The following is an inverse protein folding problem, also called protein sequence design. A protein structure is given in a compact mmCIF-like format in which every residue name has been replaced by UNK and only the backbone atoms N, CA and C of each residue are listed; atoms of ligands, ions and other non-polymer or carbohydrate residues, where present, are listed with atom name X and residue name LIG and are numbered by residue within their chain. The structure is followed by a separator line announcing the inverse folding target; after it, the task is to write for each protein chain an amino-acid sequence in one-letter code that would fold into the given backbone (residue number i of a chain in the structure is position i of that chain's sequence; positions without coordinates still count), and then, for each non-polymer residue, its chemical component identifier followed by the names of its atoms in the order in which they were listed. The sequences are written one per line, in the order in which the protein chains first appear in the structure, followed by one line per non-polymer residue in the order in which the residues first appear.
data_IF_473206223396
#
_entry.id   IF_473206223396
#
_cell.length_a   1.000
_cell.length_b   1.000
_cell.length_c   1.000
_cell.angle_alpha   90.00
_cell.angle_beta   90.00
_cell.angle_gamma   90.00
#
_symmetry.space_group_name_H-M   'P 1'
#
loop_
_entity.id
_entity.type
_entity.pdbx_description
1 polymer ?
#
# COMPACT_ATOMS: atom_id res chain seq x y z
N UNK A 1 -45.99 -44.01 36.33
CA UNK A 1 -45.65 -43.27 38.17
C UNK A 1 -44.38 -42.99 38.25
N UNK A 2 -44.56 -41.83 38.58
CA UNK A 2 -43.97 -40.70 39.76
C UNK A 2 -42.70 -40.79 39.66
N UNK A 3 -41.98 -39.38 39.75
CA UNK A 3 -41.88 -38.51 40.45
C UNK A 3 -41.52 -36.79 39.12
N UNK A 4 -42.05 -36.13 40.36
CA UNK A 4 -42.45 -34.28 39.89
C UNK A 4 -41.26 -33.76 41.19
N UNK A 5 -40.46 -32.73 40.60
CA UNK A 5 -40.33 -32.02 40.78
C UNK A 5 -39.36 -31.68 42.54
N UNK A 6 -38.76 -30.41 42.57
CA UNK A 6 -38.71 -28.73 42.28
C UNK A 6 -37.43 -28.42 42.24
N UNK A 7 -37.16 -27.05 41.50
CA UNK A 7 -36.21 -25.76 42.21
C UNK A 7 -35.58 -24.91 41.27
N UNK A 8 -35.57 -24.21 41.40
CA UNK A 8 -34.93 -23.04 41.41
C UNK A 8 -33.53 -22.58 41.32
N UNK A 9 -32.83 -21.62 40.58
CA UNK A 9 -32.55 -19.86 40.54
C UNK A 9 -32.65 -19.58 39.50
N UNK A 10 -33.40 -18.20 39.97
CA UNK A 10 -33.03 -16.80 39.03
C UNK A 10 -31.70 -16.51 39.83
N UNK A 11 -30.20 -15.55 39.05
CA UNK A 11 -29.14 -14.96 39.11
C UNK A 11 -29.25 -14.36 38.27
N UNK A 12 -29.78 -12.99 37.88
CA UNK A 12 -28.68 -12.07 37.02
C UNK A 12 -28.14 -10.92 37.82
N UNK A 13 -27.10 -10.85 37.77
CA UNK A 13 -25.87 -9.72 38.12
C UNK A 13 -24.83 -10.05 37.30
N UNK A 14 -24.00 -8.97 36.89
CA UNK A 14 -22.73 -9.17 36.41
C UNK A 14 -22.41 -7.82 35.10
N UNK A 15 -22.71 -6.83 34.79
CA UNK A 15 -22.67 -5.63 34.52
C UNK A 15 -20.99 -5.15 34.05
N UNK A 16 -20.45 -5.36 32.88
CA UNK A 16 -19.09 -5.05 32.58
C UNK A 16 -18.44 -4.01 33.71
N UNK A 17 -16.73 -3.93 34.02
CA UNK A 17 -16.66 -2.46 34.26
C UNK A 17 -16.35 -1.92 33.36
N UNK A 18 -16.62 -0.27 33.10
CA UNK A 18 -16.17 0.58 32.19
C UNK A 18 -15.31 1.35 32.04
N UNK A 19 -14.28 0.93 31.50
CA UNK A 19 -12.68 1.43 31.07
C UNK A 19 -12.80 2.43 30.92
N UNK A 20 -12.27 3.83 31.36
CA UNK A 20 -12.59 5.16 31.14
C UNK A 20 -11.44 5.22 29.89
N UNK A 21 -11.41 6.06 28.63
CA UNK A 21 -10.70 6.55 28.05
C UNK A 21 -10.24 7.67 28.46
N UNK A 22 -8.66 7.82 28.56
CA UNK A 22 -7.98 8.97 28.81
C UNK A 22 -8.02 9.66 27.54
N UNK A 23 -8.74 11.12 27.52
CA UNK A 23 -8.60 12.29 26.59
C UNK A 23 -7.15 12.75 26.24
N UNK A 24 -6.37 12.59 25.32
CA UNK A 24 -5.32 12.88 24.85
C UNK A 24 -5.04 14.27 23.85
N UNK A 25 -5.25 15.06 24.35
CA UNK A 25 -5.16 16.31 23.04
C UNK A 25 -4.08 16.45 22.15
N UNK A 26 -4.51 16.74 20.63
CA UNK A 26 -3.46 16.42 19.64
C UNK A 26 -3.34 18.22 19.41
N UNK A 27 -1.66 18.48 19.05
CA UNK A 27 -1.50 19.31 19.16
C UNK A 27 -2.18 20.06 17.53
N UNK A 28 -2.34 20.83 17.20
CA UNK A 28 -2.53 21.78 15.86
C UNK A 28 -1.76 22.40 15.93
N UNK A 29 -0.87 21.64 14.63
CA UNK A 29 -0.01 22.58 13.88
C UNK A 29 -0.58 23.57 13.34
N UNK A 30 -0.24 25.06 13.54
CA UNK A 30 -0.54 26.10 12.48
C UNK A 30 0.41 26.44 11.62
N UNK A 31 0.08 26.46 10.67
CA UNK A 31 1.67 27.17 9.88
C UNK A 31 0.99 28.46 9.66
N UNK A 32 1.70 29.43 10.08
CA UNK A 32 2.36 30.58 9.45
C UNK A 32 3.06 30.94 8.57
N UNK A 33 2.38 31.55 7.01
CA UNK A 33 3.03 32.40 6.48
C UNK A 33 4.08 33.46 6.58
N UNK A 34 4.95 33.67 6.70
CA UNK A 34 6.01 34.61 6.46
C UNK A 34 5.82 35.14 5.18
N UNK A 35 5.10 36.59 4.92
CA UNK A 35 5.27 37.75 4.32
C UNK A 35 6.75 38.31 4.10
N UNK A 36 6.91 38.19 2.46
CA UNK A 36 8.12 38.97 2.05
C UNK A 36 8.01 40.38 2.42
N UNK A 37 9.28 40.78 2.49
CA UNK A 37 9.33 42.15 2.44
C UNK A 37 11.09 42.04 1.88
N UNK A 38 10.63 43.30 0.36
CA UNK A 38 11.69 43.58 -0.13
C UNK A 38 12.14 44.87 0.21
N UNK A 39 13.38 45.22 0.24
CA UNK A 39 14.05 46.85 -0.79
C UNK A 39 14.99 46.81 -1.64
N UNK A 40 14.69 47.50 -2.89
CA UNK A 40 15.60 47.83 -3.75
C UNK A 40 15.55 49.41 -3.26
N UNK A 41 16.58 50.30 -3.96
CA UNK A 41 17.67 49.65 -5.05
C UNK A 41 18.76 50.96 -4.36
N UNK A 42 19.96 50.94 -5.09
CA UNK A 42 21.26 52.21 -5.58
C UNK A 42 21.31 51.97 -6.83
N UNK A 43 21.38 52.78 -7.47
CA UNK A 43 21.83 53.04 -9.07
C UNK A 43 22.96 54.35 -9.14
N UNK A 44 23.39 54.67 -10.73
CA UNK A 44 24.40 53.52 -11.14
C UNK A 44 25.59 54.28 -11.52
N UNK A 45 26.82 53.94 -12.35
CA UNK A 45 27.22 54.74 -13.56
C UNK A 45 28.69 53.78 -14.15
N UNK A 46 29.03 53.96 -15.06
CA UNK A 46 29.53 52.72 -15.92
C UNK A 46 31.13 52.88 -16.51
N UNK A 47 31.45 51.85 -17.27
CA UNK A 47 32.06 52.05 -18.39
C UNK A 47 32.47 50.59 -19.12
N UNK A 48 32.31 50.36 -20.25
CA UNK A 48 32.02 49.30 -20.97
C UNK A 48 33.53 48.40 -21.44
N UNK A 49 33.24 47.37 -21.50
CA UNK A 49 33.87 46.72 -22.91
C UNK A 49 33.37 45.22 -23.34
N UNK A 50 32.85 45.09 -24.80
CA UNK A 50 32.41 43.78 -25.31
C UNK A 50 33.28 42.63 -24.84
N UNK A 51 32.89 41.44 -24.46
CA UNK A 51 33.55 40.17 -24.45
C UNK A 51 32.84 39.11 -25.02
N UNK A 52 32.63 38.32 -25.85
CA UNK A 52 32.10 37.02 -26.33
C UNK A 52 31.22 36.04 -25.60
N UNK A 53 30.33 35.36 -25.37
CA UNK A 53 29.86 34.67 -24.53
C UNK A 53 30.44 33.23 -25.34
N UNK A 54 31.27 32.93 -24.67
CA UNK A 54 32.07 31.55 -24.51
C UNK A 54 30.90 30.69 -23.96
N UNK A 55 30.37 30.26 -25.16
CA UNK A 55 29.77 29.00 -24.44
C UNK A 55 29.67 28.12 -23.76
N UNK A 56 30.02 27.92 -22.31
CA UNK A 56 29.85 26.25 -21.60
C UNK A 56 28.57 25.64 -21.71
N UNK A 57 28.64 24.91 -23.08
CA UNK A 57 27.79 23.78 -22.69
C UNK A 57 27.80 23.64 -21.09
N UNK A 58 26.35 23.69 -20.48
CA UNK A 58 26.31 23.09 -19.99
C UNK A 58 26.15 21.78 -19.78
N UNK A 59 27.20 20.87 -19.68
CA UNK A 59 27.21 19.60 -19.83
C UNK A 59 26.17 18.86 -18.40
N UNK A 60 24.85 18.40 -19.40
CA UNK A 60 23.81 17.63 -18.97
C UNK A 60 24.64 17.09 -17.62
N UNK A 61 24.14 17.36 -16.05
CA UNK A 61 24.38 16.71 -15.26
C UNK A 61 24.54 14.89 -15.69
N UNK A 62 26.12 15.04 -14.91
CA UNK A 62 25.98 13.41 -15.12
C UNK A 62 25.96 13.07 -13.70
N UNK A 63 24.68 11.67 -14.45
CA UNK A 63 24.00 11.16 -13.56
C UNK A 63 24.83 9.66 -13.68
N UNK A 64 25.63 10.27 -12.17
CA UNK A 64 25.84 9.60 -10.83
C UNK A 64 25.77 8.31 -11.34
N UNK A 65 26.67 7.20 -11.80
CA UNK A 65 26.52 6.05 -12.45
C UNK A 65 26.49 5.02 -10.68
N UNK A 66 25.43 4.51 -10.38
CA UNK A 66 25.75 3.94 -8.73
C UNK A 66 26.61 2.84 -9.47
N UNK A 67 27.54 2.18 -8.49
CA UNK A 67 28.42 1.69 -8.80
C UNK A 67 28.02 0.23 -7.93
N UNK A 68 26.69 -0.28 -8.42
CA UNK A 68 26.67 -1.66 -7.62
C UNK A 68 25.81 -1.74 -9.19
N UNK A 69 26.31 -3.02 -9.35
CA UNK A 69 26.01 -4.36 -10.48
C UNK A 69 24.79 -4.21 -10.83
N UNK A 70 24.05 -3.30 -11.67
CA UNK A 70 23.09 -3.18 -12.72
C UNK A 70 21.82 -3.37 -12.40
N UNK A 71 21.18 -4.44 -11.19
CA UNK A 71 19.29 -4.87 -10.67
C UNK A 71 19.07 -4.10 -9.99
N UNK A 72 17.95 -3.35 -10.99
CA UNK A 72 17.07 -2.43 -10.58
C UNK A 72 16.32 -3.03 -9.54
N UNK A 73 15.80 -2.75 -8.66
CA UNK A 73 15.22 -3.29 -7.46
C UNK A 73 13.62 -3.26 -8.02
N UNK A 74 13.31 -4.50 -7.57
CA UNK A 74 11.65 -4.50 -8.17
C UNK A 74 11.26 -3.54 -7.21
N UNK A 75 9.74 -3.25 -8.00
CA UNK A 75 8.78 -2.32 -6.71
C UNK A 75 7.70 -3.58 -6.67
N UNK A 76 7.05 -3.66 -5.79
CA UNK A 76 6.80 -5.24 -4.83
C UNK A 76 5.25 -4.39 -4.50
N UNK A 77 3.97 -5.05 -4.71
CA UNK A 77 2.53 -4.40 -4.80
C UNK A 77 1.95 -5.84 -4.29
N UNK A 78 1.42 -5.34 -3.09
CA UNK A 78 0.60 -6.36 -2.40
C UNK A 78 -0.44 -6.30 -2.62
N UNK A 79 -0.88 -7.48 -3.39
CA UNK A 79 -2.54 -7.21 -3.38
C UNK A 79 -3.17 -8.49 -2.27
N UNK A 80 -4.55 -7.69 -1.71
CA UNK A 80 -4.85 -8.65 -0.70
C UNK A 80 -6.97 -7.91 -0.85
N UNK A 81 -7.57 -8.99 -0.65
CA UNK A 81 -8.97 -8.75 -1.01
C UNK A 81 -10.00 -9.76 -0.42
N UNK A 82 -11.33 -9.04 -0.86
CA UNK A 82 -12.33 -10.47 -0.77
C UNK A 82 -12.17 -11.40 -1.86
N UNK A 83 -12.82 -12.42 -1.17
CA UNK A 83 -12.87 -13.54 -1.65
C UNK A 83 -14.00 -13.87 -3.08
N UNK A 84 -15.13 -12.59 -2.62
CA UNK A 84 -15.95 -12.65 -3.50
C UNK A 84 -15.94 -11.31 -4.16
N UNK A 85 -14.46 -10.40 -4.03
CA UNK A 85 -15.10 -9.35 -4.94
C UNK A 85 -14.92 -9.74 -6.34
N UNK A 86 -16.48 -8.65 -6.91
CA UNK A 86 -16.27 -8.54 -8.46
C UNK A 86 -16.23 -7.44 -9.19
N UNK A 87 -15.44 -6.27 -8.18
CA UNK A 87 -15.30 -5.19 -9.46
C UNK A 87 -13.37 -5.20 -9.76
N UNK A 88 -13.64 -6.41 -10.81
CA UNK A 88 -12.50 -5.87 -11.38
C UNK A 88 -12.26 -5.02 -12.18
N UNK A 89 -12.48 -4.24 -12.37
CA UNK A 89 -12.54 -3.49 -12.83
C UNK A 89 -11.51 -1.95 -12.15
N UNK A 90 -11.75 -1.57 -10.66
CA UNK A 90 -11.41 -1.13 -9.98
C UNK A 90 -10.10 -1.63 -9.61
N UNK A 91 -9.92 -2.99 -9.48
CA UNK A 91 -8.69 -4.06 -9.00
C UNK A 91 -7.57 -3.29 -10.27
N UNK A 92 -8.18 -3.47 -11.56
CA UNK A 92 -7.34 -3.52 -12.75
C UNK A 92 -6.57 -1.75 -13.04
N UNK A 93 -7.64 -0.76 -12.34
CA UNK A 93 -7.44 0.43 -12.40
C UNK A 93 -6.40 0.90 -11.56
N UNK A 94 -6.25 0.43 -10.31
CA UNK A 94 -5.53 0.17 -9.06
C UNK A 94 -3.79 0.00 -9.78
N UNK A 95 -4.09 -1.19 -9.92
CA UNK A 95 -2.43 -2.11 -10.78
C UNK A 95 -2.16 -1.42 -11.51
N UNK A 96 -2.81 -0.26 -12.56
CA UNK A 96 -2.56 0.29 -13.59
C UNK A 96 -2.17 1.93 -13.41
N UNK A 97 -2.69 2.06 -12.28
CA UNK A 97 -2.02 3.38 -11.87
C UNK A 97 -0.59 3.11 -11.20
N UNK A 98 -0.33 2.07 -10.65
CA UNK A 98 0.88 1.89 -9.86
C UNK A 98 2.02 1.52 -11.02
N UNK A 99 1.63 0.98 -12.55
CA UNK A 99 2.73 1.15 -13.73
C UNK A 99 3.06 2.44 -14.35
N UNK A 100 1.96 3.38 -14.10
CA UNK A 100 1.72 4.69 -14.49
C UNK A 100 2.70 5.82 -13.48
N UNK A 101 2.58 5.69 -12.16
CA UNK A 101 3.52 5.99 -11.46
C UNK A 101 4.96 5.92 -11.14
N UNK A 102 5.19 4.92 -11.83
CA UNK A 102 6.71 4.24 -11.82
C UNK A 102 7.37 5.34 -12.82
N UNK A 103 9.00 5.71 -12.13
CA UNK A 103 9.61 6.08 -12.84
C UNK A 103 10.24 6.03 -14.14
N UNK A 104 9.99 4.52 -14.23
CA UNK A 104 10.35 3.77 -15.81
C UNK A 104 9.93 3.12 -16.31
N UNK A 105 9.30 2.42 -16.86
CA UNK A 105 8.85 1.27 -17.26
C UNK A 105 9.48 -0.29 -17.56
N UNK A 106 10.77 -0.40 -17.30
CA UNK A 106 12.21 -0.85 -17.04
C UNK A 106 12.07 -1.22 -15.60
N UNK A 107 11.52 -0.33 -14.53
CA UNK A 107 11.16 -1.34 -13.33
C UNK A 107 10.66 -2.20 -13.24
N UNK A 108 11.00 -3.24 -12.70
CA UNK A 108 10.14 -4.47 -12.66
C UNK A 108 9.23 -4.73 -11.68
N UNK A 109 7.77 -4.79 -12.04
CA UNK A 109 6.97 -5.04 -10.84
C UNK A 109 6.73 -6.00 -10.40
N UNK A 110 6.70 -6.59 -9.07
CA UNK A 110 6.14 -7.97 -8.56
C UNK A 110 4.91 -7.84 -8.01
N UNK A 111 3.81 -8.16 -8.11
CA UNK A 111 2.58 -8.50 -7.57
C UNK A 111 2.40 -9.95 -6.29
N UNK A 112 2.61 -9.45 -5.43
CA UNK A 112 2.27 -10.11 -4.42
C UNK A 112 1.04 -10.19 -4.10
N UNK A 113 0.57 -11.67 -3.90
CA UNK A 113 -0.89 -12.19 -3.64
C UNK A 113 -0.95 -13.34 -2.80
N UNK A 114 -2.54 -13.65 -2.73
CA UNK A 114 -2.36 -15.06 -1.67
C UNK A 114 -3.05 -16.18 -2.15
N UNK A 115 -2.99 -16.32 -3.54
CA UNK A 115 -2.85 -17.47 -4.72
C UNK A 115 -4.49 -17.72 -4.33
N UNK A 116 -5.51 -17.09 -3.85
CA UNK A 116 -6.68 -17.50 -3.66
C UNK A 116 -7.33 -17.62 -5.57
N UNK A 117 -8.37 -18.44 -5.64
CA UNK A 117 -8.66 -19.15 -6.47
C UNK A 117 -10.11 -18.31 -7.13
N UNK A 118 -10.68 -17.28 -6.27
CA UNK A 118 -11.68 -16.26 -6.28
C UNK A 118 -11.37 -15.12 -5.75
N UNK A 119 -11.61 -13.94 -6.36
CA UNK A 119 -11.98 -12.65 -5.76
C UNK A 119 -10.44 -11.98 -6.25
N UNK A 120 -10.21 -11.19 -5.31
CA UNK A 120 -9.13 -10.01 -5.75
C UNK A 120 -8.39 -10.62 -6.49
N UNK A 121 -7.17 -11.77 -5.34
CA UNK A 121 -6.15 -12.38 -6.18
C UNK A 121 -6.05 -13.20 -6.87
N UNK A 122 -7.39 -14.16 -7.80
CA UNK A 122 -7.46 -14.27 -9.02
C UNK A 122 -7.25 -13.18 -9.96
N UNK A 123 -7.83 -11.60 -9.91
CA UNK A 123 -8.06 -11.47 -10.47
C UNK A 123 -6.46 -10.31 -10.42
N UNK A 124 -5.64 -10.22 -10.06
CA UNK A 124 -4.09 -9.84 -9.43
C UNK A 124 -3.64 -10.93 -10.69
N UNK A 125 -3.48 -12.23 -10.24
CA UNK A 125 -3.26 -13.18 -11.32
C UNK A 125 -3.46 -13.11 -12.17
N UNK A 126 -4.30 -12.68 -13.46
CA UNK A 126 -5.58 -12.38 -14.11
C UNK A 126 -4.88 -11.30 -15.43
N UNK A 127 -4.23 -10.07 -14.04
CA UNK A 127 -4.12 -9.45 -14.41
C UNK A 127 -2.53 -9.16 -15.15
N UNK A 128 -1.59 -9.94 -14.08
CA UNK A 128 -0.24 -9.95 -14.22
C UNK A 128 -0.23 -10.64 -15.68
N UNK A 129 -0.63 -11.83 -16.01
CA UNK A 129 -0.99 -12.78 -17.31
C UNK A 129 -1.17 -11.77 -18.49
N UNK A 130 -2.08 -10.85 -18.10
CA UNK A 130 -2.51 -9.96 -19.35
C UNK A 130 -1.28 -8.94 -19.53
N UNK A 131 -0.77 -8.60 -18.59
CA UNK A 131 0.31 -7.43 -18.76
C UNK A 131 1.53 -7.73 -19.18
N UNK A 132 1.64 -8.80 -18.88
CA UNK A 132 2.82 -9.97 -19.62
C UNK A 132 3.09 -10.19 -21.20
N UNK A 133 1.76 -10.32 -21.58
CA UNK A 133 1.72 -10.47 -23.03
C UNK A 133 2.04 -8.83 -23.46
N UNK A 134 2.25 -7.99 -22.93
CA UNK A 134 2.18 -6.64 -23.66
C UNK A 134 3.93 -5.86 -23.62
N UNK A 135 4.97 -5.14 -24.70
CA UNK A 135 5.83 -5.12 -24.66
C UNK A 135 6.22 -4.21 -23.26
N UNK A 136 5.51 -3.40 -22.70
CA UNK A 136 5.84 -2.23 -21.86
C UNK A 136 6.71 -2.73 -21.05
N UNK A 137 5.76 -3.58 -20.14
CA UNK A 137 6.17 -3.70 -18.31
C UNK A 137 6.68 -4.66 -17.97
N UNK A 138 8.24 -4.78 -17.08
CA UNK A 138 8.02 -5.97 -16.70
C UNK A 138 7.31 -6.21 -15.68
N UNK A 139 6.59 -7.74 -15.65
CA UNK A 139 5.61 -7.88 -14.41
C UNK A 139 5.81 -9.40 -14.31
N UNK A 140 5.67 -9.75 -12.66
CA UNK A 140 5.84 -10.93 -12.42
C UNK A 140 4.73 -11.31 -11.39
N UNK A 141 4.35 -12.07 -10.83
CA UNK A 141 3.51 -12.83 -9.71
C UNK A 141 4.46 -13.27 -8.55
N UNK A 142 4.08 -13.01 -7.39
CA UNK A 142 4.42 -13.99 -6.46
C UNK A 142 3.51 -14.63 -5.54
N UNK A 143 3.35 -15.75 -5.62
CA UNK A 143 2.08 -16.56 -5.28
C UNK A 143 2.01 -16.70 -3.63
N UNK A 144 2.02 -16.87 -2.65
CA UNK A 144 1.28 -17.13 -1.12
C UNK A 144 0.13 -18.28 -1.26
N UNK A 145 -0.08 -19.35 -1.50
CA UNK A 145 -0.99 -20.26 -0.96
C UNK A 145 -1.59 -20.70 0.44
N UNK A 146 -2.38 -20.45 0.86
CA UNK A 146 -2.47 -20.59 2.04
C UNK A 146 -2.63 -22.20 2.23
N UNK A 147 -2.11 -22.43 3.56
CA UNK A 147 -1.89 -23.94 3.69
C UNK A 147 -3.15 -24.50 4.97
N UNK A 148 -3.76 -24.90 4.10
CA UNK A 148 -5.18 -25.33 5.16
C UNK A 148 -5.06 -26.57 5.42
N UNK A 149 -4.81 -27.91 4.97
CA UNK A 149 -4.14 -28.65 6.11
C UNK A 149 -3.40 -28.90 7.38
N UNK A 150 -2.80 -28.07 7.00
CA UNK A 150 -2.15 -27.64 8.49
C UNK A 150 -2.71 -27.01 9.31
N UNK A 151 -3.38 -25.30 8.93
CA UNK A 151 -3.27 -24.21 9.36
C UNK A 151 -4.89 -24.32 9.98
N UNK A 152 -5.91 -25.18 8.78
CA UNK A 152 -7.50 -25.04 8.85
C UNK A 152 -7.45 -23.35 8.73
N UNK A 153 -8.35 -22.87 9.49
CA UNK A 153 -8.92 -21.61 9.57
C UNK A 153 -7.94 -20.50 9.24
N UNK A 154 -7.19 -20.91 9.94
CA UNK A 154 -6.02 -19.70 10.23
C UNK A 154 -5.50 -19.50 9.17
N UNK A 155 -4.91 -20.52 8.28
CA UNK A 155 -3.70 -20.85 7.27
C UNK A 155 -4.30 -18.96 6.54
N UNK A 156 -5.35 -18.59 5.90
CA UNK A 156 -5.25 -17.45 5.10
C UNK A 156 -4.54 -16.43 6.50
N UNK A 157 -5.31 -16.18 7.65
CA UNK A 157 -3.89 -15.17 8.24
C UNK A 157 -2.69 -15.72 8.60
N UNK A 158 -2.19 -16.35 8.83
CA UNK A 158 -0.73 -16.81 9.07
C UNK A 158 -0.13 -16.47 7.69
N UNK A 159 -0.91 -16.97 6.38
CA UNK A 159 -0.11 -16.13 5.16
C UNK A 159 -0.22 -15.05 5.15
N UNK A 160 -1.74 -14.04 4.98
CA UNK A 160 -1.44 -12.53 5.18
C UNK A 160 -0.18 -12.10 5.94
N UNK A 161 -0.04 -12.57 7.13
CA UNK A 161 0.85 -12.10 8.15
C UNK A 161 2.66 -12.24 7.63
N UNK A 162 2.56 -13.05 7.23
CA UNK A 162 3.47 -13.63 6.23
C UNK A 162 4.17 -13.01 4.63
N UNK A 163 3.00 -12.38 3.98
CA UNK A 163 2.99 -11.77 2.77
C UNK A 163 3.64 -10.42 2.89
N UNK A 164 2.77 -10.12 4.69
CA UNK A 164 3.22 -8.49 4.90
C UNK A 164 4.76 -8.75 5.51
N UNK A 165 5.07 -9.97 6.18
CA UNK A 165 6.65 -9.70 6.62
C UNK A 165 7.62 -9.82 5.51
N UNK A 166 7.46 -10.52 4.39
CA UNK A 166 8.08 -10.58 3.35
C UNK A 166 8.36 -8.78 2.51
N UNK A 167 7.45 -7.92 3.16
CA UNK A 167 8.07 -6.48 2.68
C UNK A 167 6.84 -6.30 1.34
N UNK A 168 6.55 -4.78 1.67
CA UNK A 168 5.84 -4.21 0.06
C UNK A 168 5.91 -3.26 -0.02
N UNK A 169 6.04 -2.34 -1.23
CA UNK A 169 6.29 -1.00 -1.45
C UNK A 169 4.99 -0.28 -1.24
N UNK A 170 3.97 -1.06 -1.63
CA UNK A 170 2.50 -0.46 -1.71
C UNK A 170 1.69 -1.60 -1.32
N UNK A 171 0.40 -1.79 -0.80
CA UNK A 171 -0.80 -2.35 -0.44
C UNK A 171 -1.68 -2.20 -1.14
N UNK A 172 -2.52 -2.93 -2.02
CA UNK A 172 -4.09 -2.73 -2.54
C UNK A 172 -4.72 -3.28 -2.34
N UNK A 173 -5.76 -2.93 -0.95
CA UNK A 173 -6.75 -3.76 -0.61
C UNK A 173 -8.26 -3.00 -0.94
N UNK A 174 -8.88 -4.39 -1.55
CA UNK A 174 -10.19 -4.68 -2.04
C UNK A 174 -11.39 -5.24 -1.05
N UNK A 175 -12.31 -4.68 -0.09
CA UNK A 175 -12.58 -4.97 0.90
C UNK A 175 -14.14 -5.29 0.59
N UNK A 176 -15.00 -5.98 0.46
CA UNK A 176 -16.48 -6.28 -0.25
C UNK A 176 -16.87 -6.75 1.23
N UNK A 177 -18.40 -5.98 1.75
CA UNK A 177 -18.99 -6.11 3.02
C UNK A 177 -17.72 -6.51 4.41
N UNK A 178 -17.03 -5.54 4.33
CA UNK A 178 -16.21 -5.56 5.46
C UNK A 178 -15.03 -6.93 5.91
N UNK A 179 -14.76 -7.57 4.59
CA UNK A 179 -14.06 -8.93 4.58
C UNK A 179 -13.40 -9.26 5.38
N UNK A 180 -13.49 -9.88 6.99
CA UNK A 180 -12.47 -9.69 8.29
C UNK A 180 -10.94 -10.53 7.50
N UNK A 181 -10.61 -10.79 6.58
CA UNK A 181 -9.62 -11.39 6.37
C UNK A 181 -8.66 -9.88 5.79
N UNK A 182 -9.36 -9.49 4.56
CA UNK A 182 -8.60 -8.21 3.79
C UNK A 182 -9.03 -7.27 4.61
N UNK A 183 -9.39 -7.00 5.73
CA UNK A 183 -10.00 -5.65 6.78
C UNK A 183 -8.38 -6.10 7.73
N UNK A 184 -7.92 -7.30 8.05
CA UNK A 184 -7.15 -7.40 8.80
C UNK A 184 -5.79 -7.17 7.88
N UNK A 185 -5.56 -8.01 6.71
CA UNK A 185 -4.43 -8.03 6.18
C UNK A 185 -4.30 -6.57 6.01
N UNK A 186 -4.97 -5.01 5.72
CA UNK A 186 -4.73 -4.22 5.45
C UNK A 186 -4.82 -2.93 6.79
N UNK A 187 -4.78 -3.55 7.92
CA UNK A 187 -4.25 -2.96 9.48
C UNK A 187 -2.73 -3.15 9.31
N UNK A 188 -2.34 -4.79 9.03
CA UNK A 188 -0.96 -5.11 9.26
C UNK A 188 -0.38 -4.74 8.63
N UNK A 189 -1.02 -4.34 7.36
CA UNK A 189 0.07 -3.68 6.40
C UNK A 189 0.80 -2.62 6.88
N UNK A 190 -0.87 -1.68 7.50
CA UNK A 190 -0.54 -0.13 8.08
C UNK A 190 0.44 0.05 9.32
N UNK A 191 0.41 -1.22 10.01
CA UNK A 191 1.36 -1.63 11.27
C UNK A 191 2.51 -1.78 11.07
N UNK A 192 2.74 -2.06 9.45
CA UNK A 192 4.17 -2.63 9.16
C UNK A 192 4.99 -1.16 8.12
N UNK A 193 4.29 -0.39 8.70
CA UNK A 193 4.29 1.32 7.73
C UNK A 193 4.59 1.03 6.21
N UNK A 194 3.76 0.12 5.66
CA UNK A 194 3.52 -0.71 4.19
C UNK A 194 1.94 0.46 3.88
N UNK A 195 2.70 1.52 2.67
CA UNK A 195 1.67 2.35 2.41
C UNK A 195 0.76 1.98 1.76
N UNK A 196 -0.72 2.07 2.24
CA UNK A 196 -2.06 1.21 1.97
C UNK A 196 -3.20 2.05 1.06
N UNK A 197 -3.40 1.60 -0.16
CA UNK A 197 -4.76 1.98 -0.57
C UNK A 197 -6.14 1.38 -0.48
N UNK A 198 -6.97 1.54 0.25
CA UNK A 198 -8.42 0.87 0.23
C UNK A 198 -9.37 1.00 -1.03
N UNK A 199 -10.24 0.25 -1.54
CA UNK A 199 -11.37 0.59 -2.04
C UNK A 199 -12.54 -0.47 -1.14
N UNK A 200 -13.59 0.40 -0.88
CA UNK A 200 -14.59 -0.77 0.33
C UNK A 200 -16.36 -0.66 -0.88
N UNK A 201 -16.60 -1.67 -1.03
CA UNK A 201 -17.42 -2.25 -1.52
C UNK A 201 -18.70 -2.56 -0.25
#
# INVERSE_FOLDING_TARGET
MGRRLPGRDRRPAGSPPRVRAPAGHGPRVVWRVAARRNPRPVHPRPRCRPQRPRGRRQRPALVERREDGGAVKPYRVLVTGSRDWEDVRTLRRALNDVLAQLPSPAVPVIVVHGDCPNGADRQASAWVRDTQRGPLFVVAEEKHPANWQINGKRAGFIRNAHMINLGADLCLAVIRNGSRGASHTAALAEQAGIPVRRWTA
#
